data_IF_987178295677
#
_entry.id   IF_987178295677
#
_cell.length_a   1.000
_cell.length_b   1.000
_cell.length_c   1.000
_cell.angle_alpha   90.00
_cell.angle_beta   90.00
_cell.angle_gamma   90.00
#
_symmetry.space_group_name_H-M   'P 1'
#
loop_
_entity.id
_entity.type
_entity.pdbx_description
1 polymer ?
#
# COMPACT_ATOMS: atom_id res chain seq x y z
N UNK A 1 33.70 0.45 -4.45
CA UNK A 1 33.16 -1.11 -3.84
C UNK A 1 31.32 -1.01 -3.54
N UNK A 2 30.75 -2.33 -3.98
CA UNK A 2 29.70 -2.60 -4.17
C UNK A 2 28.98 -2.06 -2.72
N UNK A 3 29.98 -2.64 -1.34
CA UNK A 3 29.43 -2.43 -0.16
C UNK A 3 28.72 -0.99 0.12
N UNK A 4 28.86 -0.11 -0.40
CA UNK A 4 28.04 0.75 -0.48
C UNK A 4 26.70 1.77 -1.14
N UNK A 5 26.79 0.42 -2.38
CA UNK A 5 25.42 0.38 -2.78
C UNK A 5 24.13 -0.02 -1.90
N UNK A 6 23.26 1.22 -1.97
CA UNK A 6 21.65 1.40 -1.64
C UNK A 6 21.08 0.17 -2.22
N UNK A 7 20.30 -0.95 -1.58
CA UNK A 7 19.43 -1.65 -2.17
C UNK A 7 17.91 -1.21 -1.72
N UNK A 8 17.92 -0.64 -3.50
CA UNK A 8 16.16 -0.44 -3.42
C UNK A 8 15.17 -0.15 -2.90
N UNK A 9 14.54 -1.94 -3.42
CA UNK A 9 13.74 -3.10 -2.88
C UNK A 9 13.55 -2.60 -1.17
N UNK A 10 14.94 -2.93 -0.78
CA UNK A 10 15.31 -3.33 0.97
C UNK A 10 14.56 -2.12 1.62
N UNK A 11 14.80 -0.53 1.47
CA UNK A 11 14.90 0.29 1.29
C UNK A 11 13.19 0.72 1.65
N UNK A 12 12.70 0.69 -0.04
CA UNK A 12 11.25 0.53 0.09
C UNK A 12 10.48 0.04 0.89
N UNK A 13 10.74 -1.36 0.89
CA UNK A 13 10.12 -2.09 1.70
C UNK A 13 9.98 -2.04 3.06
N UNK A 14 10.88 -1.23 3.80
CA UNK A 14 11.24 -1.42 4.90
C UNK A 14 10.39 0.48 5.57
N UNK A 15 10.21 1.18 4.52
CA UNK A 15 8.84 2.38 4.55
C UNK A 15 7.91 1.41 4.58
N UNK A 16 7.22 0.76 3.72
CA UNK A 16 5.94 0.02 3.36
C UNK A 16 5.83 -0.50 4.73
N UNK A 17 6.69 -1.38 5.30
CA UNK A 17 6.59 -1.67 7.05
C UNK A 17 6.04 -1.22 7.97
N UNK A 18 6.76 0.51 7.63
CA UNK A 18 7.00 1.27 8.55
C UNK A 18 5.67 1.55 8.55
N UNK A 19 4.93 2.18 7.45
CA UNK A 19 3.83 3.12 6.85
C UNK A 19 2.38 2.39 7.35
N UNK A 20 2.35 0.59 7.52
CA UNK A 20 1.74 0.04 7.50
C UNK A 20 1.75 -0.22 9.03
N UNK A 21 2.89 -0.71 10.06
CA UNK A 21 2.76 -0.06 11.31
C UNK A 21 2.18 1.37 11.93
N UNK A 22 2.02 2.41 11.17
CA UNK A 22 1.33 3.22 11.81
C UNK A 22 -0.03 3.31 11.33
N UNK A 23 -0.34 2.61 10.10
CA UNK A 23 -1.95 2.31 10.05
C UNK A 23 -2.45 1.78 10.83
N UNK A 24 -1.54 0.64 11.38
CA UNK A 24 -2.03 -0.37 12.53
C UNK A 24 -2.61 0.24 13.66
N UNK A 25 -1.49 1.43 13.85
CA UNK A 25 -1.80 2.14 15.30
C UNK A 25 -2.69 3.09 15.25
N UNK A 26 -3.40 3.57 14.32
CA UNK A 26 -4.57 4.57 13.84
C UNK A 26 -5.70 3.58 13.89
N UNK A 27 -5.95 2.21 13.18
CA UNK A 27 -6.99 1.52 13.61
C UNK A 27 -7.14 0.85 14.91
N UNK A 28 -6.27 1.04 15.84
CA UNK A 28 -6.47 0.10 16.81
C UNK A 28 -7.04 1.46 18.15
N UNK A 29 -7.01 2.81 17.64
CA UNK A 29 -7.92 3.68 18.72
C UNK A 29 -9.22 3.55 18.03
N UNK A 30 -10.01 3.91 19.42
CA UNK A 30 -11.49 4.58 18.98
C UNK A 30 -12.00 5.10 17.64
N UNK A 31 -12.38 5.09 17.12
CA UNK A 31 -13.16 5.89 15.85
C UNK A 31 -13.62 6.79 15.78
N UNK A 32 -13.13 8.02 15.99
CA UNK A 32 -12.89 9.40 16.36
C UNK A 32 -13.23 10.22 14.46
N UNK A 33 -13.51 11.16 14.34
CA UNK A 33 -13.48 11.75 13.32
C UNK A 33 -11.80 12.20 13.18
N UNK A 34 -11.22 12.52 14.05
CA UNK A 34 -9.79 12.99 14.09
C UNK A 34 -9.21 11.45 13.90
N UNK A 35 -9.44 10.59 14.39
CA UNK A 35 -8.61 8.94 14.23
C UNK A 35 -8.53 8.77 12.74
N UNK A 36 -10.17 8.70 12.46
CA UNK A 36 -10.48 8.78 10.86
C UNK A 36 -9.94 9.31 9.78
N UNK A 37 -9.48 10.40 9.81
CA UNK A 37 -8.66 11.13 9.34
C UNK A 37 -7.38 11.03 9.35
N UNK A 38 -6.78 10.23 10.31
CA UNK A 38 -5.30 10.01 10.60
C UNK A 38 -5.57 8.35 9.78
N UNK A 39 -6.34 7.32 9.83
CA UNK A 39 -6.46 6.34 8.96
C UNK A 39 -6.20 6.63 7.53
N UNK A 40 -7.43 7.57 7.22
CA UNK A 40 -7.33 7.72 5.43
C UNK A 40 -5.82 8.46 5.54
N UNK A 41 -5.54 9.33 6.30
CA UNK A 41 -4.04 9.88 5.49
C UNK A 41 -2.86 8.60 5.86
N UNK A 42 -2.76 7.63 6.55
CA UNK A 42 -1.54 6.89 6.79
C UNK A 42 -2.27 5.89 5.97
N UNK A 43 -3.32 5.48 5.61
CA UNK A 43 -3.84 4.68 4.56
C UNK A 43 -3.37 4.99 3.35
N UNK A 44 -3.20 6.52 2.30
CA UNK A 44 -3.07 6.89 1.83
C UNK A 44 -1.47 6.51 1.33
N UNK A 45 -0.38 7.27 2.48
CA UNK A 45 0.96 6.97 2.76
C UNK A 45 1.42 5.35 2.42
N UNK A 46 0.56 4.47 3.33
CA UNK A 46 0.99 3.12 3.06
C UNK A 46 0.55 2.58 1.63
N UNK A 47 -0.41 2.56 0.81
CA UNK A 47 -0.75 2.76 -0.71
C UNK A 47 0.16 2.93 -1.18
N UNK A 48 1.12 4.11 -1.26
CA UNK A 48 1.93 4.50 -2.30
C UNK A 48 3.05 3.62 -1.69
N UNK A 49 3.80 3.16 -0.59
CA UNK A 49 4.89 2.86 -0.18
C UNK A 49 4.89 0.99 -1.15
N UNK A 50 3.29 0.37 -0.39
CA UNK A 50 3.59 -0.65 -1.15
C UNK A 50 3.34 -0.56 -2.92
N UNK A 51 2.55 0.01 -3.54
CA UNK A 51 2.71 -0.14 -4.95
C UNK A 51 4.23 -0.11 -5.21
N UNK A 52 5.22 1.14 -4.37
CA UNK A 52 6.25 1.40 -5.08
C UNK A 52 7.38 0.20 -4.49
N UNK A 53 6.71 -0.22 -3.51
CA UNK A 53 7.44 -1.97 -2.83
C UNK A 53 7.49 -2.86 -4.67
N UNK A 54 6.47 -3.02 -4.63
CA UNK A 54 5.94 -4.24 -5.87
C UNK A 54 6.74 -3.88 -6.90
N UNK A 55 6.94 -2.43 -7.35
CA UNK A 55 7.38 -1.79 -8.63
C UNK A 55 9.03 -2.21 -8.45
N UNK A 56 9.63 -2.05 -7.07
CA UNK A 56 10.93 -2.61 -6.94
C UNK A 56 11.14 -3.94 -7.41
N UNK A 57 10.69 -4.58 -6.43
CA UNK A 57 10.61 -5.97 -6.89
C UNK A 57 10.47 -6.73 -8.05
N UNK A 58 9.46 -5.83 -8.80
CA UNK A 58 9.08 -6.50 -10.15
C UNK A 58 10.51 -6.01 -10.74
N UNK A 59 10.70 -4.83 -10.93
CA UNK A 59 11.96 -4.46 -11.84
C UNK A 59 13.44 -5.40 -11.65
N UNK A 60 13.30 -5.64 -10.15
CA UNK A 60 14.98 -6.47 -10.07
C UNK A 60 14.77 -7.83 -10.69
N UNK A 61 13.78 -8.53 -10.69
CA UNK A 61 13.02 -9.23 -11.46
C UNK A 61 13.22 -9.26 -12.97
N UNK A 62 13.31 -8.46 -13.45
CA UNK A 62 13.67 -8.04 -15.05
C UNK A 62 12.29 -7.47 -15.93
N UNK A 63 11.22 -7.15 -14.66
CA UNK A 63 10.30 -6.46 -15.52
C UNK A 63 10.38 -5.07 -15.98
N UNK A 64 9.81 -4.22 -17.21
CA UNK A 64 9.80 -3.15 -17.61
C UNK A 64 8.41 -2.85 -17.69
N UNK A 65 8.20 -2.01 -16.43
CA UNK A 65 7.47 -1.05 -16.10
C UNK A 65 7.35 -0.02 -15.88
N UNK A 66 6.67 1.16 -16.01
CA UNK A 66 6.31 2.19 -15.91
C UNK A 66 6.14 2.78 -14.13
N UNK A 67 6.90 3.55 -13.47
CA UNK A 67 6.62 3.85 -12.02
C UNK A 67 5.51 4.30 -11.60
N UNK A 68 4.75 3.87 -11.93
CA UNK A 68 2.96 4.31 -11.86
C UNK A 68 2.23 3.13 -11.00
N UNK A 69 1.08 3.33 -9.66
CA UNK A 69 0.12 2.04 -9.44
C UNK A 69 -0.42 1.71 -10.78
N UNK A 70 -1.21 2.05 -11.47
CA UNK A 70 -1.81 1.71 -12.35
C UNK A 70 -1.22 0.39 -13.55
N UNK A 71 0.14 0.99 -13.58
CA UNK A 71 0.93 -0.16 -14.40
C UNK A 71 1.32 -1.08 -13.59
N UNK A 72 1.65 -1.03 -12.56
CA UNK A 72 2.26 -1.94 -11.34
C UNK A 72 1.17 -3.20 -10.85
N UNK A 73 0.44 -2.46 -10.47
CA UNK A 73 -0.59 -3.54 -10.05
C UNK A 73 -1.15 -4.46 -11.22
N UNK A 74 -1.25 -4.32 -12.07
CA UNK A 74 -1.81 -5.95 -13.26
C UNK A 74 -0.55 -7.05 -13.57
N UNK A 75 0.55 -6.51 -13.35
CA UNK A 75 1.85 -7.07 -13.63
C UNK A 75 2.19 -7.81 -12.32
N UNK A 76 1.63 -7.41 -10.88
CA UNK A 76 1.78 -7.88 -9.69
C UNK A 76 1.27 -8.92 -9.06
N UNK A 77 -0.27 -8.87 -10.31
CA UNK A 77 -1.08 -9.34 -10.15
C UNK A 77 -0.73 -10.89 -10.95
N UNK A 78 -0.45 -10.62 -12.07
CA UNK A 78 0.36 -11.77 -13.18
C UNK A 78 0.70 -12.56 -12.77
N UNK A 79 1.92 -11.98 -11.82
CA UNK A 79 3.36 -12.76 -11.40
C UNK A 79 3.03 -13.57 -9.92
N UNK A 80 1.77 -12.92 -9.57
CA UNK A 80 1.04 -13.74 -7.83
C UNK A 80 1.78 -13.01 -7.16
N UNK A 81 2.50 -12.00 -7.19
CA UNK A 81 2.95 -11.31 -5.92
C UNK A 81 1.70 -10.58 -4.90
N UNK A 82 0.21 -10.74 -5.76
CA UNK A 82 -0.77 -9.96 -5.23
C UNK A 82 -1.82 -11.43 -5.60
N UNK A 83 -2.31 -11.87 -4.84
CA UNK A 83 -3.39 -12.84 -5.28
C UNK A 83 -4.91 -12.38 -5.82
N UNK A 84 -5.03 -11.06 -5.47
CA UNK A 84 -6.27 -10.53 -5.86
C UNK A 84 -5.83 -8.97 -6.55
N UNK A 85 -6.44 -8.81 -7.95
CA UNK A 85 -6.20 -7.31 -8.06
C UNK A 85 -7.25 -6.35 -7.33
N UNK A 86 -8.16 -7.07 -7.18
CA UNK A 86 -9.70 -6.10 -7.00
C UNK A 86 -9.56 -5.32 -5.91
N UNK A 87 -8.99 -5.61 -4.66
CA UNK A 87 -8.80 -4.35 -3.87
C UNK A 87 -7.38 -3.16 -3.58
N UNK A 88 -6.55 -3.70 -4.67
CA UNK A 88 -5.89 -2.45 -5.09
C UNK A 88 -6.00 -1.88 -5.95
N UNK A 89 -7.64 -2.13 -6.83
CA UNK A 89 -8.00 -1.38 -7.59
C UNK A 89 -8.83 -0.39 -6.83
N UNK A 90 -9.19 -0.71 -6.25
CA UNK A 90 -10.12 0.37 -5.01
C UNK A 90 -9.43 0.99 -4.11
N UNK A 91 -8.49 -0.08 -3.70
CA UNK A 91 -7.32 1.28 -2.86
C UNK A 91 -7.16 2.68 -3.48
N UNK A 92 -6.23 2.17 -4.94
CA UNK A 92 -6.26 3.16 -5.92
C UNK A 92 -7.30 4.17 -6.32
N UNK A 93 -8.47 3.74 -6.21
CA UNK A 93 -9.94 4.70 -6.69
C UNK A 93 -10.10 5.52 -5.23
N UNK A 94 -9.95 4.77 -4.05
CA UNK A 94 -10.02 5.35 -3.18
C UNK A 94 -9.01 6.68 -2.30
N UNK A 95 -7.76 6.16 -3.24
CA UNK A 95 -6.48 7.23 -3.03
C UNK A 95 -6.75 8.27 -3.61
N UNK A 96 -7.57 8.42 -5.02
CA UNK A 96 -7.65 9.52 -5.65
C UNK A 96 -8.56 10.29 -4.92
N UNK A 97 -9.60 9.63 -4.78
CA UNK A 97 -11.13 10.05 -4.28
C UNK A 97 -10.52 11.19 -2.56
N UNK A 98 -9.26 10.82 -1.57
CA UNK A 98 -8.97 11.76 -0.55
C UNK A 98 -8.21 12.63 -0.95
N UNK A 99 -7.36 12.83 -2.04
CA UNK A 99 -6.90 14.10 -2.74
C UNK A 99 -8.16 15.38 -2.99
N UNK A 100 -9.30 14.81 -2.94
CA UNK A 100 -10.51 16.31 -3.64
C UNK A 100 -11.23 16.78 -2.07
N UNK A 101 -12.55 17.18 -2.34
CA UNK A 101 -12.93 17.76 -1.02
C UNK A 101 -13.31 16.83 -0.08
N UNK A 102 -13.63 17.00 0.91
CA UNK A 102 -13.77 16.41 2.23
C UNK A 102 -15.33 16.06 2.03
N UNK A 103 -15.38 15.00 2.76
CA UNK A 103 -16.93 14.12 2.61
C UNK A 103 -16.95 13.11 3.63
N UNK A 104 -17.68 13.68 4.51
CA UNK A 104 -18.01 12.90 6.10
C UNK A 104 -18.36 10.74 5.65
N UNK A 105 -19.22 11.13 4.95
CA UNK A 105 -20.10 10.36 4.33
C UNK A 105 -18.62 9.36 3.44
N UNK A 106 -18.14 9.75 3.02
CA UNK A 106 -17.21 8.82 2.13
C UNK A 106 -16.07 8.48 3.02
N UNK A 107 -15.40 9.72 3.61
CA UNK A 107 -14.49 9.41 4.91
C UNK A 107 -14.84 8.28 5.68
N UNK A 108 -16.16 7.98 6.05
CA UNK A 108 -16.48 6.44 7.01
C UNK A 108 -16.41 5.47 6.15
N UNK A 109 -16.50 5.79 4.56
CA UNK A 109 -16.50 4.49 3.78
C UNK A 109 -15.26 3.81 3.43
N UNK A 110 -14.34 4.64 3.17
CA UNK A 110 -12.94 4.73 2.66
C UNK A 110 -12.76 4.22 4.28
N UNK A 111 -12.75 4.72 5.67
CA UNK A 111 -12.01 3.68 6.68
C UNK A 111 -12.51 2.22 6.95
N UNK A 112 -13.84 2.15 6.59
CA UNK A 112 -14.67 0.64 6.35
C UNK A 112 -13.98 -0.04 5.59
N UNK A 113 -13.78 0.45 4.48
CA UNK A 113 -12.84 -0.28 3.52
C UNK A 113 -11.16 -0.87 3.70
N UNK A 114 -10.29 0.41 4.21
CA UNK A 114 -9.33 0.22 4.86
C UNK A 114 -9.29 -0.87 6.47
N UNK A 115 -10.32 -0.50 7.07
CA UNK A 115 -10.45 -1.62 8.28
C UNK A 115 -10.39 -3.13 8.03
N UNK A 116 -11.72 -3.36 6.71
CA UNK A 116 -11.87 -4.94 6.43
C UNK A 116 -11.36 -5.52 5.13
N UNK A 117 -10.53 -4.51 4.29
CA UNK A 117 -9.57 -5.09 2.80
C UNK A 117 -9.01 -4.61 2.77
N UNK A 118 -8.40 -3.01 2.84
CA UNK A 118 -7.17 -2.68 2.22
C UNK A 118 -5.79 -3.06 3.48
N UNK A 119 -6.05 -3.36 5.14
CA UNK A 119 -4.99 -3.89 5.77
C UNK A 119 -5.06 -5.11 5.91
N UNK A 120 -5.83 -6.19 5.05
CA UNK A 120 -5.45 -7.43 5.16
C UNK A 120 -4.43 -7.75 3.69
N UNK A 121 -5.00 -6.64 2.65
CA UNK A 121 -4.34 -6.97 1.63
C UNK A 121 -2.61 -6.84 1.47
N UNK A 122 -2.69 -5.67 2.55
CA UNK A 122 -1.26 -4.93 3.18
C UNK A 122 -0.50 -6.06 3.83
N UNK A 123 -0.96 -6.80 4.55
CA UNK A 123 -0.60 -7.64 5.11
C UNK A 123 -0.48 -8.67 4.41
N UNK A 124 -0.87 -9.25 3.36
CA UNK A 124 -0.79 -10.23 2.83
C UNK A 124 0.24 -10.04 1.42
N UNK A 125 0.38 -8.89 1.38
CA UNK A 125 1.61 -8.35 0.05
C UNK A 125 3.01 -8.22 1.39
N UNK A 126 2.99 -7.95 2.26
CA UNK A 126 4.41 -7.93 3.48
C UNK A 126 4.48 -9.17 3.44
N UNK A 127 3.70 -10.58 3.95
CA UNK A 127 3.95 -11.58 4.15
C UNK A 127 4.46 -12.48 3.05
N UNK A 128 4.21 -11.72 1.41
CA UNK A 128 4.68 -12.82 0.28
C UNK A 128 6.07 -12.17 -0.34
N UNK A 129 6.14 -10.80 0.43
CA UNK A 129 7.81 -9.89 0.07
C UNK A 129 8.59 -10.80 1.19
N UNK A 130 8.39 -11.13 2.54
CA UNK A 130 8.99 -11.90 3.44
C UNK A 130 9.48 -13.09 2.81
N UNK A 131 8.59 -13.85 2.61
CA UNK A 131 8.65 -15.20 1.69
C UNK A 131 9.50 -15.37 0.45
N UNK A 132 9.53 -14.41 -0.28
CA UNK A 132 10.30 -14.28 -1.31
C UNK A 132 11.46 -14.03 -1.23
N UNK A 133 11.76 -12.98 0.29
CA UNK A 133 13.14 -12.23 0.10
C UNK A 133 13.82 -13.25 1.25
#
# INVERSE_FOLDING_TARGET
MSAERVDRFELQFEYFQKSLARLKEALAEDETSFVRDSIIKRFEVTFEMAWKTMFRFLVDKGERIAPKAWDVIPVAFQSLLIPEAAPWDKMREYRNDTSHEYNESRAVEISAFVRSDAVFAFDRLQAEMLNRT
#
